data_IF_852843018139
#
_entry.id   IF_852843018139
#
_cell.length_a   1.000
_cell.length_b   1.000
_cell.length_c   1.000
_cell.angle_alpha   90.00
_cell.angle_beta   90.00
_cell.angle_gamma   90.00
#
_symmetry.space_group_name_H-M   'P 1'
#
loop_
_entity.id
_entity.type
_entity.pdbx_description
1 polymer ?
#
# COMPACT_ATOMS: atom_id res chain seq x y z
N UNK A 1 6.45 1.73 -9.51
CA UNK A 1 5.25 2.64 -9.31
C UNK A 1 3.95 1.84 -9.49
N UNK A 2 3.14 1.62 -8.23
CA UNK A 2 2.14 0.42 -8.34
C UNK A 2 0.75 1.88 -8.23
N UNK A 3 0.18 1.56 -9.40
CA UNK A 3 -1.08 2.34 -9.72
C UNK A 3 -2.60 1.59 -10.07
N UNK A 4 -3.57 1.67 -8.83
CA UNK A 4 -4.53 0.80 -8.84
C UNK A 4 -5.65 1.34 -10.05
N UNK A 5 -5.96 0.49 -10.67
CA UNK A 5 -7.13 1.20 -11.16
C UNK A 5 -8.58 1.16 -10.47
N UNK A 6 -8.78 1.86 -10.93
CA UNK A 6 -10.52 2.23 -10.02
C UNK A 6 -11.93 2.04 -11.00
N UNK A 7 -13.23 2.10 -10.32
CA UNK A 7 -13.83 1.75 -10.82
C UNK A 7 -14.90 3.14 -10.35
N UNK A 8 -15.25 4.41 -11.25
CA UNK A 8 -16.02 5.52 -10.89
C UNK A 8 -17.62 5.20 -11.42
N UNK A 9 -17.95 5.25 -10.18
CA UNK A 9 -20.37 5.60 -10.51
C UNK A 9 -20.60 6.80 -10.03
N UNK A 10 -21.38 7.63 -10.92
CA UNK A 10 -22.15 8.54 -10.09
C UNK A 10 -23.00 8.30 -9.47
N UNK A 11 -23.65 8.14 -8.44
CA UNK A 11 -24.70 7.60 -7.48
C UNK A 11 -25.62 8.63 -7.67
N UNK A 12 -26.95 8.51 -7.08
CA UNK A 12 -28.46 9.40 -7.16
C UNK A 12 -28.59 10.38 -6.29
N UNK A 13 -27.56 10.77 -5.48
CA UNK A 13 -27.09 11.99 -4.61
C UNK A 13 -26.26 12.85 -5.26
N UNK A 14 -25.77 12.63 -6.65
CA UNK A 14 -24.61 13.23 -7.28
C UNK A 14 -23.12 13.60 -6.93
N UNK A 15 -23.07 12.15 -5.61
CA UNK A 15 -21.88 11.93 -4.89
C UNK A 15 -20.92 10.96 -6.52
N UNK A 16 -19.84 10.39 -6.27
CA UNK A 16 -19.06 9.39 -6.87
C UNK A 16 -18.78 8.15 -5.97
N UNK A 17 -19.03 7.23 -6.44
CA UNK A 17 -18.65 6.08 -5.43
C UNK A 17 -17.38 5.64 -6.26
N UNK A 18 -16.06 5.15 -5.55
CA UNK A 18 -15.11 4.74 -5.83
C UNK A 18 -14.56 3.19 -5.18
N UNK A 19 -14.58 2.20 -6.14
CA UNK A 19 -14.10 1.02 -6.04
C UNK A 19 -12.98 0.56 -6.49
N UNK A 20 -11.64 -0.34 -5.99
CA UNK A 20 -10.45 -0.66 -6.33
C UNK A 20 -11.30 -2.55 -6.61
N UNK A 21 -10.91 -2.83 -7.66
CA UNK A 21 -11.09 -4.30 -8.14
C UNK A 21 -9.91 -4.98 -7.68
N UNK A 22 -8.62 -4.62 -7.33
CA UNK A 22 -7.61 -5.64 -6.95
C UNK A 22 -7.78 -5.31 -5.36
N UNK A 23 -8.45 -4.54 -4.75
CA UNK A 23 -8.66 -4.46 -3.09
C UNK A 23 -10.17 -3.61 -2.63
N UNK A 24 -10.98 -5.02 -2.68
CA UNK A 24 -12.73 -4.83 -3.31
C UNK A 24 -13.12 -4.54 -1.41
N UNK A 25 -11.94 -4.30 -0.33
CA UNK A 25 -12.39 -3.90 1.01
C UNK A 25 -12.36 -1.87 0.50
N UNK A 26 -11.25 -1.90 0.08
CA UNK A 26 -11.06 -0.35 -0.71
C UNK A 26 -12.55 0.51 -0.86
N UNK A 27 -13.26 1.05 -0.39
CA UNK A 27 -14.48 1.72 -1.05
C UNK A 27 -14.17 3.11 -0.33
N UNK A 28 -15.04 4.33 -1.16
CA UNK A 28 -15.08 6.17 -0.81
C UNK A 28 -16.13 6.10 -1.29
N UNK A 29 -15.85 7.50 -1.19
CA UNK A 29 -17.46 8.82 -1.79
C UNK A 29 -16.48 9.86 -1.89
N UNK A 30 -17.01 10.71 -2.70
CA UNK A 30 -16.66 12.39 -3.16
C UNK A 30 -17.81 12.92 -3.78
N UNK A 31 -18.14 14.39 -3.74
CA UNK A 31 -18.66 14.94 -4.49
C UNK A 31 -18.73 15.31 -5.52
N UNK A 32 -17.18 15.36 -5.94
CA UNK A 32 -16.79 15.46 -7.71
C UNK A 32 -15.84 14.36 -7.54
N UNK A 33 -15.42 14.31 -9.20
CA UNK A 33 -14.39 13.56 -9.56
C UNK A 33 -12.96 13.81 -8.42
N UNK A 34 -12.54 15.17 -8.22
CA UNK A 34 -11.15 15.08 -7.67
C UNK A 34 -11.09 14.61 -6.05
N UNK A 35 -12.15 15.35 -5.93
CA UNK A 35 -12.45 14.76 -4.44
C UNK A 35 -12.54 13.31 -4.00
N UNK A 36 -13.56 12.50 -5.18
CA UNK A 36 -13.37 10.82 -5.09
C UNK A 36 -12.45 10.15 -5.23
N UNK A 37 -11.24 10.89 -6.17
CA UNK A 37 -10.02 10.09 -6.09
C UNK A 37 -9.12 10.95 -5.13
N UNK A 38 -9.01 12.22 -4.12
CA UNK A 38 -8.35 11.83 -2.94
C UNK A 38 -8.38 10.80 -2.27
N UNK A 39 -9.74 11.03 -1.73
CA UNK A 39 -10.83 10.11 -1.05
C UNK A 39 -10.61 8.35 -0.88
N UNK A 40 -10.50 8.41 -2.56
CA UNK A 40 -9.54 6.90 -2.64
C UNK A 40 -8.35 6.41 -2.44
N UNK A 41 -7.89 7.33 -2.80
CA UNK A 41 -6.13 7.01 -1.79
C UNK A 41 -5.94 6.72 -0.68
N UNK A 42 -6.87 7.29 0.45
CA UNK A 42 -6.99 7.59 1.62
C UNK A 42 -7.76 5.77 1.67
N UNK A 43 -8.51 5.55 1.21
CA UNK A 43 -9.58 3.93 1.29
C UNK A 43 -7.94 3.43 1.04
N UNK A 44 -7.38 3.48 0.21
CA UNK A 44 -7.08 2.38 -0.35
C UNK A 44 -5.57 2.33 0.78
N UNK A 45 -5.29 3.54 1.41
CA UNK A 45 -4.35 3.16 2.74
C UNK A 45 -4.63 2.35 3.88
N UNK A 46 -5.95 2.66 4.13
CA UNK A 46 -6.92 2.30 4.88
C UNK A 46 -6.71 0.41 5.00
N UNK A 47 -7.05 0.28 3.80
CA UNK A 47 -7.63 -1.13 3.52
C UNK A 47 -5.43 -1.97 3.45
N UNK A 48 -5.06 -1.16 2.97
CA UNK A 48 -3.75 -1.60 2.94
C UNK A 48 -3.44 -1.94 4.40
N UNK A 49 -3.56 -0.84 5.42
CA UNK A 49 -3.04 -1.17 6.44
C UNK A 49 -3.67 -2.47 7.55
N UNK A 50 -5.34 -2.66 6.73
CA UNK A 50 -6.02 -3.78 7.41
C UNK A 50 -5.64 -5.30 6.83
N UNK A 51 -4.71 -5.22 5.55
CA UNK A 51 -4.31 -6.25 4.85
C UNK A 51 -2.81 -6.66 5.79
N UNK A 52 -2.25 -5.27 6.36
CA UNK A 52 -1.02 -6.00 6.99
C UNK A 52 -0.75 -6.45 8.68
N UNK A 53 -2.29 -6.02 9.30
CA UNK A 53 -2.62 -6.64 10.19
C UNK A 53 -3.14 -7.89 10.26
N UNK A 54 -4.24 -8.11 8.83
CA UNK A 54 -4.44 -9.86 9.04
C UNK A 54 -3.19 -10.64 8.25
N UNK A 55 -1.94 -10.01 8.67
CA UNK A 55 -0.51 -10.77 7.27
C UNK A 55 -1.19 -11.16 6.31
N UNK A 56 -1.78 -10.95 5.48
CA UNK A 56 -2.20 -11.45 4.43
C UNK A 56 -1.10 -10.51 3.18
N UNK A 57 -0.97 -11.50 1.68
CA UNK A 57 -0.22 -10.28 0.96
C UNK A 57 -1.70 -9.22 0.31
N UNK A 58 -0.58 -8.28 0.08
CA UNK A 58 -1.77 -7.19 -0.68
C UNK A 58 -1.37 -7.64 -1.90
N UNK A 59 -3.10 -7.34 -2.86
CA UNK A 59 -2.75 -7.73 -4.00
C UNK A 59 -2.23 -6.81 -5.03
N UNK A 60 -1.09 -6.84 -5.80
CA UNK A 60 -1.09 -5.90 -6.72
C UNK A 60 -1.72 -5.29 -7.70
N UNK A 61 -1.12 -3.98 -8.85
CA UNK A 61 -2.65 -3.48 -9.02
C UNK A 61 -2.27 -4.15 -10.62
N UNK A 62 -3.82 -4.32 -11.08
CA UNK A 62 -3.98 -4.60 -12.21
C UNK A 62 -4.24 -3.70 -13.34
N UNK A 63 -3.57 -4.48 -14.51
CA UNK A 63 -3.42 -3.24 -15.75
C UNK A 63 -4.26 -2.43 -16.22
N UNK A 64 -4.79 -1.16 -16.16
CA UNK A 64 -5.87 -0.38 -16.34
C UNK A 64 -6.03 -0.11 -17.60
N UNK A 65 -7.65 -0.07 -17.47
CA UNK A 65 -7.79 0.12 -19.30
C UNK A 65 -7.47 1.15 -20.09
N UNK A 66 -7.89 1.53 -21.29
CA UNK A 66 -7.42 2.93 -21.81
C UNK A 66 -8.15 3.45 -21.01
N UNK A 67 -8.00 4.41 -20.60
CA UNK A 67 -8.76 5.62 -19.95
C UNK A 67 -9.06 5.38 -18.62
N UNK A 68 -9.42 4.36 -18.43
CA UNK A 68 -9.83 4.24 -16.65
C UNK A 68 -9.10 4.86 -15.91
N UNK A 69 -9.44 5.80 -14.80
CA UNK A 69 -8.83 6.27 -13.57
C UNK A 69 -7.93 5.21 -12.76
N UNK A 70 -6.82 6.33 -11.90
CA UNK A 70 -6.14 5.17 -11.29
C UNK A 70 -5.45 5.65 -10.23
N UNK A 71 -5.78 5.17 -8.45
CA UNK A 71 -5.08 5.72 -7.91
C UNK A 71 -3.43 5.51 -7.48
N UNK A 72 -2.40 5.95 -7.47
CA UNK A 72 -1.04 6.31 -7.46
C UNK A 72 -0.95 6.25 -6.08
N UNK A 73 0.36 4.78 -5.82
CA UNK A 73 0.61 5.56 -4.24
C UNK A 73 1.77 5.61 -4.31
N UNK A 74 2.08 6.69 -3.34
CA UNK A 74 3.41 7.29 -3.00
C UNK A 74 4.33 5.83 -2.98
N UNK A 75 5.64 6.79 -3.36
CA UNK A 75 6.83 5.35 -3.63
C UNK A 75 6.98 4.94 -2.12
N UNK A 76 6.74 5.24 -1.17
CA UNK A 76 7.17 5.14 0.49
C UNK A 76 6.00 4.12 0.48
N UNK A 77 4.76 4.29 0.24
CA UNK A 77 4.01 2.99 1.25
C UNK A 77 4.30 2.01 -0.14
N UNK A 78 4.56 2.07 -1.19
CA UNK A 78 4.58 0.95 -2.33
C UNK A 78 6.09 -0.13 -2.04
N UNK A 79 7.23 0.41 -0.85
CA UNK A 79 8.20 -0.06 -0.59
C UNK A 79 7.71 -1.07 0.86
N UNK A 80 6.79 0.07 1.37
CA UNK A 80 6.24 -0.72 2.60
C UNK A 80 5.14 -1.61 2.36
N UNK A 81 4.71 -2.26 1.24
CA UNK A 81 3.69 -2.76 0.91
C UNK A 81 4.48 -4.44 0.40
N UNK A 82 5.87 -3.95 -0.57
CA UNK A 82 6.68 -4.71 -1.04
C UNK A 82 7.33 -5.57 -0.25
N UNK A 83 7.70 -4.89 1.28
CA UNK A 83 8.09 -5.14 2.46
C UNK A 83 7.46 -6.61 2.72
N UNK A 84 6.25 -5.71 3.16
CA UNK A 84 5.14 -6.68 3.55
C UNK A 84 4.73 -7.94 3.33
N UNK A 85 4.58 -7.99 1.76
CA UNK A 85 4.47 -8.95 0.86
C UNK A 85 5.67 -10.24 1.27
N UNK A 86 6.91 -9.43 1.01
CA UNK A 86 8.17 -10.77 1.26
C UNK A 86 8.27 -10.78 2.80
N UNK A 87 8.14 -9.95 3.36
CA UNK A 87 7.93 -11.07 5.12
C UNK A 87 7.21 -11.82 4.80
N UNK A 88 6.00 -11.65 4.09
CA UNK A 88 4.55 -13.00 4.31
C UNK A 88 5.44 -14.56 3.19
N UNK A 89 6.09 -13.55 2.29
CA UNK A 89 6.40 -15.17 1.32
C UNK A 89 7.48 -15.63 2.11
N UNK A 90 7.78 -15.35 2.60
CA UNK A 90 9.28 -15.77 3.50
C UNK A 90 8.59 -16.30 5.00
N UNK A 91 7.81 -16.13 5.12
CA UNK A 91 6.83 -16.49 6.64
C UNK A 91 8.04 -15.53 7.88
N UNK A 92 7.89 -14.69 7.70
CA UNK A 92 9.20 -14.03 8.33
C UNK A 92 8.09 -13.51 9.52
N UNK A 93 8.10 -12.82 10.92
CA UNK A 93 7.13 -12.65 11.68
C UNK A 93 7.78 -10.73 11.94
N UNK A 94 6.83 -9.82 12.38
CA UNK A 94 7.31 -8.85 12.99
C UNK A 94 8.68 -9.14 13.99
N UNK A 95 8.34 -9.64 14.90
CA UNK A 95 9.54 -9.77 15.51
C UNK A 95 10.66 -10.61 15.51
N UNK A 96 10.58 -11.15 14.59
CA UNK A 96 11.68 -12.14 14.23
C UNK A 96 12.96 -10.92 12.88
N UNK A 97 11.68 -9.87 12.38
CA UNK A 97 12.10 -8.89 11.65
C UNK A 97 13.17 -8.25 12.50
N UNK A 98 12.89 -7.67 13.78
CA UNK A 98 13.47 -6.90 14.85
C UNK A 98 14.58 -7.42 15.33
N UNK A 99 14.79 -8.50 15.73
CA UNK A 99 15.35 -9.26 15.35
C UNK A 99 16.61 -9.21 14.68
N UNK A 100 16.66 -9.68 13.20
CA UNK A 100 17.25 -9.63 12.52
C UNK A 100 17.70 -7.54 12.45
N UNK A 101 17.02 -6.92 12.50
CA UNK A 101 17.20 -5.48 12.16
C UNK A 101 18.07 -4.83 13.92
N UNK A 102 18.07 -5.55 14.58
CA UNK A 102 18.79 -5.23 15.81
C UNK A 102 18.32 -4.29 16.70
N UNK A 103 16.88 -3.81 16.76
CA UNK A 103 15.78 -3.24 16.81
C UNK A 103 14.61 -3.41 17.94
N UNK A 104 14.31 -2.35 18.24
CA UNK A 104 12.93 -2.73 19.31
C UNK A 104 11.44 -2.96 18.33
N UNK A 105 10.62 -3.31 18.76
CA UNK A 105 9.38 -3.91 18.13
C UNK A 105 8.57 -2.12 17.68
N UNK A 106 8.41 -1.05 18.56
CA UNK A 106 7.90 -0.36 17.55
C UNK A 106 8.56 0.54 16.35
N UNK A 107 9.62 0.44 16.04
CA UNK A 107 10.84 0.73 14.74
C UNK A 107 9.91 -0.35 13.96
N UNK A 108 9.86 -1.61 13.87
CA UNK A 108 9.33 -2.64 12.76
C UNK A 108 7.70 -2.08 12.90
N UNK A 109 7.28 -2.09 13.93
CA UNK A 109 5.76 -1.50 13.35
C UNK A 109 5.65 -0.26 12.63
N UNK A 110 6.19 0.48 12.92
CA UNK A 110 6.20 2.14 11.77
C UNK A 110 6.67 1.17 10.59
N UNK A 111 7.50 0.59 10.40
CA UNK A 111 8.12 0.05 8.88
C UNK A 111 6.77 -0.56 8.36
N UNK A 112 6.06 -1.10 9.09
CA UNK A 112 4.66 -1.68 8.68
C UNK A 112 3.23 -1.27 8.69
N UNK A 113 3.74 0.40 8.48
CA UNK A 113 2.31 0.73 8.73
C UNK A 113 2.24 1.66 7.33
N UNK A 114 1.48 1.41 6.73
CA UNK A 114 1.66 2.08 5.29
C UNK A 114 1.44 4.01 5.48
N UNK A 115 0.61 4.53 7.07
CA UNK A 115 0.44 5.26 6.91
C UNK A 115 1.62 6.72 7.63
N UNK A 116 2.53 5.65 8.37
CA UNK A 116 3.47 6.24 9.17
C UNK A 116 4.67 6.69 8.20
N UNK A 117 5.25 7.87 8.87
CA UNK A 117 6.50 8.21 8.02
C UNK A 117 7.99 7.44 8.43
N UNK A 118 8.33 7.04 6.98
CA UNK A 118 9.58 6.17 7.62
C UNK A 118 10.48 6.91 6.65
N UNK A 119 11.94 6.67 7.25
CA UNK A 119 13.52 6.93 6.52
C UNK A 119 13.72 5.54 5.41
N UNK A 120 13.73 6.02 4.34
CA UNK A 120 13.99 5.13 3.22
C UNK A 120 15.57 3.99 3.72
N UNK A 121 16.37 4.55 4.01
CA UNK A 121 17.57 3.83 4.99
C UNK A 121 17.51 2.64 6.42
N UNK A 122 16.11 2.73 6.91
CA UNK A 122 15.27 1.31 7.52
C UNK A 122 14.54 0.52 6.50
N UNK A 123 14.12 1.07 5.71
CA UNK A 123 13.44 -0.15 4.69
C UNK A 123 14.48 -0.90 3.67
N UNK A 124 15.33 -0.07 3.54
CA UNK A 124 16.54 -0.88 2.70
C UNK A 124 17.54 -1.60 3.63
N UNK A 125 17.32 -1.42 5.18
CA UNK A 125 18.16 -2.39 5.89
C UNK A 125 16.98 -3.59 5.91
N UNK A 126 15.42 -3.54 6.20
CA UNK A 126 14.85 -4.17 6.32
C UNK A 126 14.83 -5.32 4.81
N UNK A 127 15.11 -5.20 4.00
CA UNK A 127 15.03 -5.67 2.61
C UNK A 127 16.26 -6.49 2.90
N UNK A 128 17.37 -5.58 2.84
CA UNK A 128 18.78 -6.53 3.28
C UNK A 128 18.60 -7.71 3.85
N UNK A 129 18.17 -7.71 4.89
CA UNK A 129 17.82 -8.74 6.27
C UNK A 129 16.72 -9.67 5.41
N UNK A 130 15.86 -9.61 4.32
CA UNK A 130 15.40 -10.65 3.66
C UNK A 130 16.03 -11.14 2.84
N UNK A 131 17.21 -10.52 2.31
CA UNK A 131 18.06 -11.20 1.06
C UNK A 131 17.30 -9.76 -0.35
N UNK A 132 17.13 -9.00 0.00
CA UNK A 132 16.64 -8.22 -1.24
C UNK A 132 17.41 -6.59 -1.19
N UNK A 133 17.10 -6.21 -2.29
CA UNK A 133 17.27 -4.81 -2.33
C UNK A 133 16.51 -3.65 -2.89
N UNK A 134 16.27 -2.69 -2.67
CA UNK A 134 15.71 -1.50 -2.88
C UNK A 134 16.26 -0.67 -4.12
N UNK A 135 15.47 -0.83 -5.47
CA UNK A 135 16.13 -0.24 -6.76
C UNK A 135 15.44 1.20 -6.43
N UNK A 136 16.11 1.92 -7.10
CA UNK A 136 15.15 3.18 -7.39
C UNK A 136 15.22 3.58 -9.04
N UNK A 137 13.79 3.72 -9.43
CA UNK A 137 14.03 4.32 -11.50
C UNK A 137 13.29 5.48 -11.24
N UNK A 138 14.12 6.24 -12.07
CA UNK A 138 12.71 7.55 -12.71
C UNK A 138 12.37 7.56 -13.93
N UNK A 139 11.42 7.76 -14.19
CA UNK A 139 10.39 7.36 -15.70
C UNK A 139 9.40 8.39 -16.06
#
# INVERSE_FOLDING_TARGET
MFSYPVKMERATNNTYLVTFPDIPEAVSVGDDEDEALLNALDALESAIEIYFDEKREVPLPSKANKGQSVVKLPALVVSKVLLANEMIRQGIRKSELARRLDVHMPQVDRLLDPRHSSKLDAIEAAFAKLGKQLDVSIS
#
